data_IF_880290877149
#
_entry.id   IF_880290877149
#
_cell.length_a   1.000
_cell.length_b   1.000
_cell.length_c   1.000
_cell.angle_alpha   90.00
_cell.angle_beta   90.00
_cell.angle_gamma   90.00
#
_symmetry.space_group_name_H-M   'P 1'
#
loop_
_entity.id
_entity.type
_entity.pdbx_description
1 polymer ?
#
# COMPACT_ATOMS: atom_id res chain seq x y z
N UNK A 1 -10.51 -22.47 -15.56
CA UNK A 1 -10.43 -20.87 -15.91
C UNK A 1 -11.42 -20.20 -15.56
N UNK A 2 -11.54 -18.61 -15.34
CA UNK A 2 -12.92 -17.71 -15.13
C UNK A 2 -12.07 -16.36 -15.61
N UNK A 3 -13.32 -15.87 -16.75
CA UNK A 3 -12.68 -14.56 -17.01
C UNK A 3 -13.13 -13.51 -15.85
N UNK A 4 -12.63 -12.48 -15.53
CA UNK A 4 -13.68 -11.47 -15.13
C UNK A 4 -14.38 -10.64 -15.69
N UNK A 5 -15.52 -10.86 -15.38
CA UNK A 5 -17.07 -9.78 -15.85
C UNK A 5 -16.59 -8.98 -16.18
N UNK A 6 -15.95 -7.96 -16.00
CA UNK A 6 -15.51 -6.31 -16.60
C UNK A 6 -14.83 -6.36 -17.42
N UNK A 7 -14.04 -7.92 -17.81
CA UNK A 7 -13.00 -7.64 -18.80
C UNK A 7 -13.57 -8.62 -19.67
N UNK A 8 -14.66 -9.34 -19.70
CA UNK A 8 -14.97 -10.20 -20.91
C UNK A 8 -15.56 -9.96 -21.65
N UNK A 9 -15.93 -8.31 -21.82
CA UNK A 9 -16.31 -7.51 -23.11
C UNK A 9 -15.33 -6.27 -23.82
N UNK A 10 -14.09 -6.59 -23.06
CA UNK A 10 -13.15 -5.78 -23.59
C UNK A 10 -12.29 -6.54 -23.79
N UNK A 11 -11.43 -6.40 -25.30
CA UNK A 11 -10.96 -7.03 -25.89
C UNK A 11 -11.41 -8.56 -26.37
N UNK A 12 -12.73 -8.28 -26.80
CA UNK A 12 -13.01 -9.83 -27.11
C UNK A 12 -12.70 -10.77 -28.15
N UNK A 13 -11.53 -10.57 -28.96
CA UNK A 13 -10.73 -10.99 -29.70
C UNK A 13 -9.75 -12.02 -28.95
N UNK A 14 -9.22 -11.70 -27.71
CA UNK A 14 -8.57 -12.63 -27.25
C UNK A 14 -9.01 -13.46 -26.03
N UNK A 15 -8.27 -14.70 -26.06
CA UNK A 15 -8.77 -15.72 -25.34
C UNK A 15 -7.08 -15.64 -24.83
N UNK A 16 -7.24 -16.14 -23.11
CA UNK A 16 -5.89 -16.69 -22.97
C UNK A 16 -5.80 -18.09 -23.72
N UNK A 17 -4.12 -18.22 -23.87
CA UNK A 17 -3.65 -19.25 -24.53
C UNK A 17 -2.67 -20.37 -23.84
N UNK A 18 -2.37 -20.05 -22.23
CA UNK A 18 -1.88 -20.85 -21.49
C UNK A 18 -3.12 -21.61 -20.64
N UNK A 19 -3.06 -22.93 -20.16
CA UNK A 19 -3.57 -23.70 -19.38
C UNK A 19 -3.36 -23.43 -18.28
N UNK A 20 -4.36 -22.44 -17.25
CA UNK A 20 -4.14 -21.90 -15.94
C UNK A 20 -5.14 -22.96 -15.06
N UNK A 21 -4.44 -23.03 -14.19
CA UNK A 21 -4.65 -24.19 -13.16
C UNK A 21 -5.86 -24.03 -12.75
N UNK A 22 -7.00 -24.76 -12.34
CA UNK A 22 -8.34 -25.15 -11.47
C UNK A 22 -9.12 -23.87 -12.08
N UNK A 23 -9.77 -23.08 -11.11
CA UNK A 23 -10.69 -22.34 -11.10
C UNK A 23 -9.88 -20.43 -10.98
N UNK A 24 -8.91 -20.45 -11.64
CA UNK A 24 -8.00 -18.95 -11.73
C UNK A 24 -9.00 -18.13 -12.54
N UNK A 25 -8.65 -16.89 -11.86
CA UNK A 25 -9.86 -15.78 -12.33
C UNK A 25 -8.54 -15.36 -13.05
N UNK A 26 -8.98 -14.65 -13.98
CA UNK A 26 -8.17 -13.85 -15.25
C UNK A 26 -8.62 -12.30 -15.60
N UNK A 27 -7.71 -11.77 -15.56
CA UNK A 27 -7.93 -10.26 -16.32
C UNK A 27 -7.09 -9.69 -17.39
N UNK A 28 -7.32 -8.84 -17.65
CA UNK A 28 -6.15 -8.10 -18.57
C UNK A 28 -6.75 -6.95 -19.56
N UNK A 29 -5.79 -6.15 -20.02
CA UNK A 29 -5.67 -4.86 -20.69
C UNK A 29 -4.51 -4.46 -21.42
N UNK A 30 -4.94 -4.11 -22.91
CA UNK A 30 -3.62 -3.40 -23.26
C UNK A 30 -3.14 -2.10 -22.95
N UNK A 31 -3.89 -1.64 -22.09
CA UNK A 31 -2.99 -0.06 -21.67
C UNK A 31 -3.05 -0.13 -20.16
N UNK A 32 -2.58 -0.86 -19.36
CA UNK A 32 -2.42 -0.60 -17.63
C UNK A 32 -1.61 0.56 -17.41
N UNK A 33 -1.61 1.43 -16.32
CA UNK A 33 -0.94 1.83 -15.85
C UNK A 33 -0.06 1.25 -14.63
N UNK A 34 1.04 1.43 -14.86
CA UNK A 34 2.14 0.71 -14.21
C UNK A 34 2.76 2.25 -12.98
N UNK A 35 2.60 2.37 -11.63
CA UNK A 35 2.63 3.34 -10.41
C UNK A 35 4.09 2.96 -10.09
N UNK A 36 5.13 3.57 -10.50
CA UNK A 36 6.33 3.57 -9.85
C UNK A 36 7.42 4.91 -9.74
N UNK A 37 8.55 4.93 -9.31
CA UNK A 37 9.18 6.37 -9.55
C UNK A 37 8.82 6.63 -10.66
N UNK A 38 8.93 6.14 -11.91
CA UNK A 38 8.83 6.32 -13.36
C UNK A 38 7.29 5.49 -13.92
N UNK A 39 6.76 6.01 -14.24
CA UNK A 39 5.26 5.86 -14.39
C UNK A 39 5.17 5.54 -15.55
N UNK A 40 5.50 3.99 -16.52
CA UNK A 40 4.54 4.00 -17.47
C UNK A 40 3.40 3.10 -18.20
N UNK A 41 2.80 3.06 -19.59
CA UNK A 41 1.51 2.01 -19.92
C UNK A 41 2.32 0.91 -20.41
N UNK A 42 1.16 -0.39 -20.17
CA UNK A 42 2.12 -1.47 -20.65
C UNK A 42 1.09 -2.05 -21.06
N UNK A 43 0.80 -3.22 -21.64
CA UNK A 43 -0.25 -4.72 -21.71
C UNK A 43 -0.08 -5.42 -20.32
N UNK A 44 -0.74 -5.70 -19.78
CA UNK A 44 -0.63 -6.59 -18.71
C UNK A 44 -2.47 -7.49 -18.71
N UNK A 45 -1.78 -8.84 -17.81
CA UNK A 45 -2.27 -9.92 -17.35
C UNK A 45 -2.46 -10.33 -16.84
N UNK A 46 -3.26 -10.60 -15.60
CA UNK A 46 -3.38 -10.88 -14.03
C UNK A 46 -4.26 -12.07 -13.81
N UNK A 47 -3.63 -12.89 -13.34
CA UNK A 47 -4.36 -14.47 -12.62
C UNK A 47 -3.60 -14.09 -11.48
N UNK A 48 -5.08 -14.58 -10.84
CA UNK A 48 -5.34 -15.36 -9.46
C UNK A 48 -5.89 -17.20 -9.43
N UNK A 49 -4.58 -17.47 -9.10
CA UNK A 49 -4.87 -19.34 -9.03
C UNK A 49 -5.41 -19.02 -7.23
N UNK A 50 -6.05 -20.19 -6.97
CA UNK A 50 -6.91 -20.54 -5.99
C UNK A 50 -5.09 -20.47 -4.82
N UNK A 51 -5.13 -20.12 -3.77
CA UNK A 51 -4.27 -20.05 -2.76
C UNK A 51 -3.98 -21.44 -2.20
N UNK A 52 -4.77 -22.79 -3.13
CA UNK A 52 -4.06 -23.85 -2.94
C UNK A 52 -3.15 -24.47 -3.44
N UNK A 53 -3.48 -23.33 -4.68
CA UNK A 53 -2.36 -23.88 -6.12
C UNK A 53 -0.88 -22.94 -6.18
N UNK A 54 -1.42 -21.68 -5.67
CA UNK A 54 -0.08 -20.82 -5.41
C UNK A 54 -0.01 -20.57 -3.91
N UNK A 55 1.66 -20.41 -3.13
CA UNK A 55 2.07 -20.50 -1.88
C UNK A 55 2.06 -19.15 -1.79
N UNK A 56 1.97 -18.36 -3.01
CA UNK A 56 2.05 -16.39 -2.19
C UNK A 56 0.61 -15.59 -1.87
N UNK A 57 -0.33 -16.72 -2.09
CA UNK A 57 -2.10 -16.45 -1.48
C UNK A 57 -2.17 -15.30 -2.13
N UNK A 58 -1.72 -14.68 -3.41
CA UNK A 58 -2.04 -13.22 -4.28
C UNK A 58 -2.13 -13.49 -5.56
N UNK A 59 -2.32 -12.72 -6.23
CA UNK A 59 -1.94 -12.33 -7.92
C UNK A 59 -0.94 -12.20 -8.52
N UNK A 60 -0.80 -13.09 -9.59
CA UNK A 60 0.21 -12.95 -10.76
C UNK A 60 -0.20 -11.57 -11.67
N UNK A 61 1.34 -10.87 -12.07
CA UNK A 61 0.57 -9.94 -13.00
C UNK A 61 2.00 -10.19 -13.84
N UNK A 62 1.85 -10.48 -15.40
CA UNK A 62 2.58 -10.48 -16.39
C UNK A 62 2.44 -8.91 -16.66
N UNK A 63 3.69 -8.62 -17.32
CA UNK A 63 3.15 -7.03 -18.36
C UNK A 63 4.26 -7.29 -19.65
N UNK A 64 3.66 -6.83 -20.89
CA UNK A 64 4.59 -7.36 -22.09
C UNK A 64 3.98 -5.67 -23.04
N UNK A 65 4.15 -5.79 -24.38
CA UNK A 65 3.96 -4.94 -25.27
C UNK A 65 2.56 -5.30 -25.42
N UNK A 66 2.38 -6.09 -25.87
CA UNK A 66 1.17 -7.50 -26.34
C UNK A 66 0.12 -7.72 -24.85
N UNK A 67 -0.93 -8.08 -25.07
CA UNK A 67 -1.59 -9.16 -24.08
C UNK A 67 -1.37 -10.45 -24.02
N UNK A 68 -0.91 -11.26 -25.11
CA UNK A 68 0.07 -12.41 -24.95
C UNK A 68 1.37 -12.19 -24.66
N UNK A 69 2.37 -11.38 -25.18
CA UNK A 69 3.40 -11.24 -24.00
C UNK A 69 3.09 -11.24 -22.79
N UNK A 70 2.07 -10.47 -22.19
CA UNK A 70 2.10 -10.38 -20.93
C UNK A 70 0.93 -11.42 -20.19
N UNK A 71 0.26 -12.43 -20.81
CA UNK A 71 0.40 -13.56 -20.13
C UNK A 71 1.12 -14.40 -20.14
N UNK A 72 2.24 -14.71 -21.11
CA UNK A 72 3.37 -15.45 -21.19
C UNK A 72 4.28 -15.15 -20.13
N UNK A 73 4.54 -14.22 -19.55
CA UNK A 73 4.88 -13.34 -18.57
C UNK A 73 4.63 -13.73 -17.13
N UNK A 74 3.16 -13.61 -17.24
CA UNK A 74 2.34 -14.02 -16.50
C UNK A 74 2.67 -15.96 -15.83
N UNK A 75 2.26 -15.59 -16.66
CA UNK A 75 2.23 -17.90 -16.83
C UNK A 75 3.76 -18.81 -16.30
N UNK A 76 4.41 -17.78 -17.00
CA UNK A 76 6.34 -17.86 -16.68
C UNK A 76 6.36 -17.47 -15.20
N UNK A 77 6.08 -16.84 -14.76
CA UNK A 77 5.89 -16.31 -13.22
C UNK A 77 5.29 -17.54 -12.33
N UNK A 78 4.00 -17.72 -12.97
CA UNK A 78 3.34 -18.97 -12.21
C UNK A 78 3.77 -20.37 -11.61
N UNK A 79 4.89 -20.85 -13.15
CA UNK A 79 5.36 -21.90 -13.36
C UNK A 79 6.68 -21.95 -12.27
N UNK A 80 7.64 -20.55 -12.45
CA UNK A 80 8.28 -20.70 -11.24
C UNK A 80 7.70 -20.57 -10.03
N UNK A 81 7.02 -19.62 -9.31
CA UNK A 81 6.34 -19.95 -8.24
C UNK A 81 6.13 -21.49 -7.83
N UNK A 82 5.09 -22.41 -8.83
CA UNK A 82 4.45 -23.44 -8.38
C UNK A 82 5.50 -24.27 -8.54
N UNK A 83 6.81 -24.03 -8.82
CA UNK A 83 7.70 -24.87 -8.92
C UNK A 83 8.67 -24.68 -7.71
N UNK A 84 8.71 -23.87 -6.96
CA UNK A 84 9.95 -23.37 -5.72
C UNK A 84 9.43 -23.87 -4.85
N UNK A 85 10.64 -24.34 -4.17
CA UNK A 85 10.81 -24.45 -3.20
C UNK A 85 10.69 -23.24 -1.57
N UNK A 86 10.37 -22.77 -1.64
CA UNK A 86 10.19 -20.89 -1.37
C UNK A 86 10.80 -21.06 0.22
N UNK A 87 11.37 -20.00 0.13
CA UNK A 87 12.58 -19.46 1.51
C UNK A 87 11.81 -18.57 1.29
N UNK A 88 11.56 -18.02 2.45
CA UNK A 88 10.50 -16.62 2.51
C UNK A 88 11.09 -15.85 3.68
N UNK A 89 12.20 -14.45 3.09
CA UNK A 89 12.41 -13.71 3.60
C UNK A 89 11.71 -12.29 3.82
N UNK A 90 12.18 -11.48 4.97
CA UNK A 90 11.20 -9.98 4.84
C UNK A 90 11.86 -8.97 3.89
N UNK A 91 12.91 -9.31 3.88
CA UNK A 91 13.73 -8.17 3.01
C UNK A 91 13.84 -6.73 3.60
N UNK A 92 13.49 -5.53 2.83
CA UNK A 92 13.03 -4.62 3.13
C UNK A 92 11.74 -4.27 4.01
N UNK A 93 10.95 -4.95 4.19
CA UNK A 93 9.74 -5.05 4.40
C UNK A 93 9.35 -5.31 6.02
N UNK A 94 8.50 -4.37 6.17
CA UNK A 94 8.45 -4.20 7.59
C UNK A 94 6.93 -4.02 8.35
N UNK A 95 6.04 -4.10 7.37
CA UNK A 95 4.18 -4.56 7.40
C UNK A 95 4.31 -5.94 7.40
N UNK A 96 5.21 -6.93 7.73
CA UNK A 96 4.78 -8.24 7.26
C UNK A 96 4.73 -9.20 6.23
N UNK A 97 4.63 -7.99 4.77
CA UNK A 97 5.39 -8.10 3.39
C UNK A 97 6.82 -9.34 3.25
N UNK A 98 6.81 -9.98 2.37
CA UNK A 98 7.68 -11.19 2.21
C UNK A 98 8.00 -11.28 1.08
N UNK A 99 9.13 -11.04 0.43
CA UNK A 99 9.64 -11.83 -0.89
C UNK A 99 10.44 -14.05 -0.71
N UNK A 100 9.91 -14.26 -1.84
CA UNK A 100 10.62 -15.70 -1.95
C UNK A 100 12.10 -15.50 -2.68
N UNK A 101 13.42 -15.66 -1.23
CA UNK A 101 14.09 -15.78 -2.23
C UNK A 101 14.24 -16.04 -3.05
N UNK A 102 14.48 -17.28 -4.19
CA UNK A 102 14.54 -17.97 -5.38
C UNK A 102 13.71 -17.55 -6.28
N UNK A 103 12.23 -17.61 -6.00
CA UNK A 103 11.43 -17.28 -7.11
C UNK A 103 10.70 -15.62 -6.96
N UNK A 104 11.34 -15.07 -6.07
CA UNK A 104 10.55 -13.44 -5.66
C UNK A 104 8.90 -13.24 -5.24
N UNK A 105 8.44 -14.87 -5.99
CA UNK A 105 7.04 -14.74 -5.00
C UNK A 105 6.30 -13.85 -3.66
N UNK A 106 5.43 -13.25 -3.83
CA UNK A 106 5.46 -12.12 -2.74
C UNK A 106 4.28 -13.10 -2.27
N UNK A 107 4.72 -12.81 -0.77
CA UNK A 107 3.31 -13.35 0.58
C UNK A 107 3.25 -12.42 1.84
N UNK A 108 2.08 -12.60 2.16
CA UNK A 108 2.02 -11.50 3.47
C UNK A 108 1.43 -12.80 4.89
N UNK A 109 1.64 -12.16 5.63
CA UNK A 109 1.04 -12.68 6.91
C UNK A 109 1.75 -14.27 7.47
N UNK A 110 2.63 -14.58 6.82
CA UNK A 110 3.14 -15.47 7.58
C UNK A 110 4.48 -14.72 8.72
N UNK A 111 4.76 -13.71 8.44
CA UNK A 111 5.59 -13.25 9.71
C UNK A 111 4.62 -11.99 9.85
N UNK A 112 4.66 -11.49 11.33
CA UNK A 112 4.16 -10.48 11.88
C UNK A 112 4.92 -9.44 11.72
N UNK A 113 4.61 -8.16 11.59
CA UNK A 113 4.96 -6.60 11.48
C UNK A 113 6.43 -6.78 12.37
N UNK A 114 7.44 -5.97 11.94
CA UNK A 114 8.48 -5.38 12.91
C UNK A 114 7.81 -4.03 13.57
N UNK A 115 7.54 -4.00 15.10
CA UNK A 115 7.33 -3.42 16.08
C UNK A 115 8.25 -2.76 16.48
N UNK A 116 8.47 -1.03 15.60
CA UNK A 116 9.75 -0.49 16.00
C UNK A 116 8.99 -0.02 17.84
N UNK A 117 9.82 -0.36 18.71
CA UNK A 117 9.82 -0.05 19.97
C UNK A 117 10.20 1.12 19.89
N UNK A 118 8.90 2.03 21.01
CA UNK A 118 9.46 3.26 21.33
C UNK A 118 8.62 4.20 20.19
N UNK A 119 7.64 3.97 18.80
CA UNK A 119 7.78 4.39 18.04
C UNK A 119 6.60 5.19 18.43
N UNK A 120 5.86 4.98 19.28
CA UNK A 120 4.72 5.78 20.20
C UNK A 120 5.86 7.46 20.84
N UNK A 121 6.89 6.84 21.53
CA UNK A 121 7.81 8.13 21.72
C UNK A 121 8.60 9.10 20.40
N UNK A 122 7.92 9.20 19.73
CA UNK A 122 8.41 9.89 18.45
C UNK A 122 7.40 11.56 18.59
N UNK A 123 8.15 12.43 18.88
CA UNK A 123 7.22 13.95 18.70
C UNK A 123 6.19 13.89 17.58
N UNK A 124 5.20 14.40 18.56
CA UNK A 124 3.94 14.88 17.58
C UNK A 124 4.35 16.00 16.72
N UNK A 125 4.34 15.27 15.11
CA UNK A 125 4.54 16.20 14.07
C UNK A 125 3.70 17.11 14.01
N UNK A 126 3.81 18.55 13.20
CA UNK A 126 2.90 19.84 13.56
C UNK A 126 1.24 19.60 13.16
N UNK A 127 1.30 18.45 11.81
CA UNK A 127 0.80 18.35 11.46
C UNK A 127 -0.72 17.69 11.72
N UNK A 128 -0.51 16.84 13.06
CA UNK A 128 -0.99 15.77 13.81
C UNK A 128 -2.60 16.92 15.18
N UNK A 129 -1.84 18.34 15.17
CA UNK A 129 -2.38 19.02 15.70
C UNK A 129 -3.94 19.06 15.24
N UNK A 130 -4.33 19.19 14.12
CA UNK A 130 -5.62 19.11 13.76
C UNK A 130 -6.19 18.02 14.20
N UNK A 131 -5.31 16.72 14.34
CA UNK A 131 -6.29 15.37 14.59
C UNK A 131 -6.64 15.42 16.46
N UNK A 132 -5.61 16.35 17.06
CA UNK A 132 -5.82 16.07 18.52
C UNK A 132 -7.27 17.32 18.80
N UNK A 133 -7.60 18.20 17.44
CA UNK A 133 -8.92 18.90 18.03
C UNK A 133 -9.91 17.92 17.56
N UNK A 134 -10.03 17.24 16.89
CA UNK A 134 -11.41 16.05 16.82
C UNK A 134 -11.77 15.90 17.53
N UNK A 135 -13.50 15.65 17.79
CA UNK A 135 -14.03 15.16 18.64
C UNK A 135 -13.99 13.46 18.81
N UNK A 136 -13.01 13.33 18.11
CA UNK A 136 -13.11 11.63 18.02
C UNK A 136 -12.18 10.71 19.31
N UNK A 137 -12.75 10.01 19.77
CA UNK A 137 -12.27 8.92 20.66
C UNK A 137 -11.47 7.72 20.63
N UNK A 138 -11.15 8.28 19.15
CA UNK A 138 -10.72 6.44 18.71
C UNK A 138 -8.99 6.57 19.17
N UNK A 139 -8.43 4.87 19.37
CA UNK A 139 -7.24 4.32 19.66
C UNK A 139 -6.53 5.15 19.61
N UNK A 140 -6.79 6.19 17.68
CA UNK A 140 -5.15 6.52 17.46
C UNK A 140 -5.21 7.92 17.96
N UNK A 141 -6.38 8.84 18.35
CA UNK A 141 -6.68 10.20 19.04
C UNK A 141 -5.86 9.62 20.43
N UNK A 142 -6.24 9.13 21.16
CA UNK A 142 -5.75 8.43 22.33
C UNK A 142 -4.20 8.04 22.43
N UNK A 143 -4.03 7.51 21.75
CA UNK A 143 -1.91 7.82 21.90
C UNK A 143 -1.45 8.92 21.29
N UNK A 144 -2.13 9.52 20.73
CA UNK A 144 -1.45 10.82 19.83
C UNK A 144 -1.60 11.92 21.29
N UNK A 145 -2.70 12.09 21.66
CA UNK A 145 -2.46 12.65 23.17
C UNK A 145 -1.71 12.21 24.61
N UNK A 146 -1.66 10.78 24.94
CA UNK A 146 -0.19 10.74 25.20
C UNK A 146 0.67 10.57 24.67
N UNK A 147 0.91 11.11 23.48
CA UNK A 147 2.55 11.55 23.02
C UNK A 147 2.30 12.69 22.86
N UNK A 148 1.31 13.56 23.14
CA UNK A 148 1.74 14.89 23.36
C UNK A 148 1.82 15.47 24.89
N UNK A 149 1.25 15.07 25.30
CA UNK A 149 1.61 14.39 26.89
C UNK A 149 3.37 14.49 27.22
N UNK A 150 3.60 13.20 26.60
CA UNK A 150 4.66 12.87 27.42
C UNK A 150 5.82 13.94 26.53
N UNK A 151 5.39 14.66 25.75
CA UNK A 151 6.28 15.80 24.77
C UNK A 151 5.68 17.36 25.86
N UNK A 152 5.58 17.53 26.80
CA UNK A 152 5.02 18.43 27.70
C UNK A 152 3.78 18.98 26.75
N UNK A 153 3.37 18.91 26.11
CA UNK A 153 2.01 19.47 25.38
C UNK A 153 0.85 18.61 26.35
N UNK A 154 0.68 20.12 27.34
CA UNK A 154 -0.44 19.61 27.93
C UNK A 154 -1.40 20.43 27.47
N UNK A 155 -1.19 20.79 26.95
CA UNK A 155 -2.34 22.06 26.74
C UNK A 155 -2.96 22.21 25.42
N UNK A 156 -4.16 22.28 24.44
CA UNK A 156 -4.60 22.58 23.05
C UNK A 156 -3.61 23.98 22.62
N UNK A 157 -3.14 23.84 21.87
CA UNK A 157 -2.20 25.20 21.00
C UNK A 157 -3.83 25.99 20.86
N UNK A 158 -3.46 26.90 20.63
CA UNK A 158 -4.96 28.02 21.03
C UNK A 158 -5.06 28.11 19.41
N UNK A 159 -6.69 27.41 19.27
CA UNK A 159 -6.99 27.88 17.87
C UNK A 159 -6.86 28.53 17.34
N UNK A 160 -6.42 28.86 16.24
CA UNK A 160 -6.03 29.82 15.43
C UNK A 160 -7.19 30.37 15.14
N UNK A 161 -7.54 32.09 15.83
CA UNK A 161 -9.26 32.47 15.32
C UNK A 161 -9.14 33.14 14.25
N UNK A 162 -9.86 33.76 13.44
CA UNK A 162 -9.96 34.23 12.51
C UNK A 162 -9.35 35.74 12.89
N UNK A 163 -9.49 36.03 13.51
CA UNK A 163 -8.54 37.22 14.23
C UNK A 163 -7.07 36.95 14.07
N UNK A 164 -6.58 35.43 14.33
CA UNK A 164 -4.58 35.39 14.44
C UNK A 164 -4.46 35.58 12.79
N UNK A 165 -5.06 34.97 12.58
CA UNK A 165 -4.75 35.17 10.70
C UNK A 165 -5.36 36.46 10.01
N UNK A 166 -5.87 37.59 10.48
CA UNK A 166 -6.03 39.10 10.22
C UNK A 166 -4.71 39.69 10.54
N UNK A 167 -4.60 39.36 12.28
CA UNK A 167 -3.49 39.74 12.95
C UNK A 167 -1.78 39.79 12.26
N UNK A 168 -1.93 38.38 11.77
CA UNK A 168 -0.70 38.07 11.43
C UNK A 168 -0.71 38.91 9.59
N UNK A 169 -1.66 38.96 8.74
CA UNK A 169 -1.50 39.65 8.02
C UNK A 169 -1.39 41.26 7.91
N UNK A 170 -2.06 41.97 8.79
CA UNK A 170 -1.91 43.04 8.70
C UNK A 170 -0.27 43.46 9.57
N UNK A 171 0.12 43.06 10.41
CA UNK A 171 1.14 43.05 11.33
C UNK A 171 2.22 42.00 10.93
N UNK A 172 2.93 41.76 9.79
CA UNK A 172 3.94 40.96 10.03
C UNK A 172 5.33 40.95 11.01
N UNK A 173 5.49 40.74 11.92
CA UNK A 173 6.56 40.74 13.03
C UNK A 173 5.98 40.50 14.58
N UNK A 174 5.19 41.13 14.80
CA UNK A 174 4.35 41.21 16.63
C UNK A 174 3.84 39.96 17.04
N UNK A 175 4.29 38.66 17.20
CA UNK A 175 3.82 38.36 17.97
C UNK A 175 3.41 38.55 19.28
N UNK A 176 2.45 38.27 19.87
CA UNK A 176 2.66 38.62 21.53
C UNK A 176 3.51 37.75 22.45
N UNK A 177 4.66 38.69 23.08
CA UNK A 177 5.26 38.01 24.45
C UNK A 177 4.18 37.53 25.12
N UNK A 178 4.30 36.49 25.44
CA UNK A 178 3.98 35.35 26.83
C UNK A 178 4.72 35.39 28.06
N UNK A 179 3.50 36.76 28.68
CA UNK A 179 4.60 36.96 29.70
C UNK A 179 4.47 35.47 30.91
N UNK A 180 4.79 35.34 31.92
CA UNK A 180 5.51 34.28 32.77
C UNK A 180 4.11 33.90 33.70
#
# INVERSE_FOLDING_TARGET
MKIASQHAWKDSEYAPRHEWPGDTLVQWGGNGLVLGKDCYTTAFFEAFPDKKITAGGGFIRGEGKTIEEAEADAFAQFQKESSCRHLWGREHYTNGGQLCRHCRAFRGGVVKEVVILGRHRKPVAWYHAYDLEMDSDSKYIRILRLRAKLFGITERPPTATSTDAVIASIFPGTAPEVSE
#
